data_IF_487977603750
#
_entry.id   IF_487977603750
#
_cell.length_a   1.000
_cell.length_b   1.000
_cell.length_c   1.000
_cell.angle_alpha   90.00
_cell.angle_beta   90.00
_cell.angle_gamma   90.00
#
_symmetry.space_group_name_H-M   'P 1'
#
loop_
_entity.id
_entity.type
_entity.pdbx_description
1 polymer ?
#
# COMPACT_ATOMS: atom_id res chain seq x y z
N UNK A 1 14.74 -13.05 -25.37
CA UNK A 1 16.08 -14.27 -25.10
C UNK A 1 15.20 -15.64 -25.02
N UNK A 2 16.41 -16.04 -25.69
CA UNK A 2 16.51 -17.86 -25.35
C UNK A 2 16.13 -18.07 -23.61
N UNK A 3 16.40 -17.82 -23.09
CA UNK A 3 16.19 -17.91 -21.45
C UNK A 3 14.22 -17.34 -21.12
N UNK A 4 14.28 -16.54 -21.98
CA UNK A 4 12.47 -16.07 -21.56
C UNK A 4 11.97 -17.42 -22.36
N UNK A 5 11.92 -17.87 -23.69
CA UNK A 5 11.20 -18.99 -24.62
C UNK A 5 11.60 -19.77 -23.68
N UNK A 6 12.59 -20.36 -23.31
CA UNK A 6 12.43 -21.50 -22.04
C UNK A 6 11.89 -21.26 -20.87
N UNK A 7 11.73 -20.73 -20.65
CA UNK A 7 10.71 -19.95 -19.36
C UNK A 7 8.85 -19.86 -19.52
N UNK A 8 8.85 -19.55 -21.03
CA UNK A 8 7.34 -19.66 -21.35
C UNK A 8 7.03 -20.99 -21.38
N UNK A 9 8.17 -22.00 -22.44
CA UNK A 9 7.97 -23.48 -22.11
C UNK A 9 7.85 -24.41 -20.92
N UNK A 10 7.90 -23.95 -19.61
CA UNK A 10 7.77 -24.56 -18.61
C UNK A 10 6.99 -23.76 -17.87
N UNK A 11 6.39 -23.04 -18.30
CA UNK A 11 4.84 -22.79 -17.83
C UNK A 11 3.47 -22.50 -18.79
N UNK A 12 3.23 -23.75 -19.53
CA UNK A 12 2.27 -23.96 -20.19
C UNK A 12 0.69 -22.83 -20.11
N UNK A 13 0.68 -23.25 -18.57
CA UNK A 13 -0.90 -22.81 -18.14
C UNK A 13 -0.20 -21.03 -18.34
N UNK A 14 0.55 -20.40 -18.04
CA UNK A 14 0.57 -18.87 -17.80
C UNK A 14 0.46 -18.81 -19.30
N UNK A 15 0.97 -19.42 -20.80
CA UNK A 15 0.91 -19.25 -21.93
C UNK A 15 -0.09 -19.02 -22.49
N UNK A 16 -1.24 -20.17 -21.86
CA UNK A 16 -2.28 -20.49 -22.32
C UNK A 16 -3.20 -19.29 -21.84
N UNK A 17 -3.45 -18.60 -20.57
CA UNK A 17 -4.21 -18.28 -20.07
C UNK A 17 -3.72 -16.48 -20.88
N UNK A 18 -2.41 -16.10 -21.58
CA UNK A 18 -2.33 -14.69 -21.92
C UNK A 18 -2.10 -15.14 -23.55
N UNK A 19 -2.49 -16.38 -24.10
CA UNK A 19 -2.95 -16.19 -25.40
C UNK A 19 -4.83 -15.96 -25.43
N UNK A 20 -5.31 -16.36 -24.60
CA UNK A 20 -6.99 -16.62 -24.09
C UNK A 20 -7.70 -15.63 -23.69
N UNK A 21 -6.79 -14.89 -22.91
CA UNK A 21 -7.48 -13.72 -22.44
C UNK A 21 -6.82 -12.29 -22.84
N UNK A 22 -7.79 -11.21 -23.03
CA UNK A 22 -7.88 -9.73 -23.64
C UNK A 22 -6.98 -9.33 -23.20
N UNK A 23 -6.17 -9.08 -24.31
CA UNK A 23 -5.02 -7.67 -24.13
C UNK A 23 -5.31 -6.46 -23.13
N UNK A 24 -4.40 -7.04 -22.07
CA UNK A 24 -4.41 -5.67 -21.44
C UNK A 24 -4.44 -4.06 -21.71
N UNK A 25 -5.19 -3.57 -21.04
CA UNK A 25 -5.59 -2.48 -21.60
C UNK A 25 -5.40 -1.24 -20.58
N UNK A 26 -4.80 -0.03 -20.40
CA UNK A 26 -5.41 0.67 -18.95
C UNK A 26 -6.38 1.90 -19.87
N UNK A 27 -7.72 1.40 -19.24
CA UNK A 27 -8.99 1.54 -19.71
C UNK A 27 -9.29 3.10 -19.60
N UNK A 28 -8.72 3.74 -18.76
CA UNK A 28 -8.84 5.44 -18.37
C UNK A 28 -7.80 5.91 -19.04
N UNK A 29 -6.91 5.34 -19.74
CA UNK A 29 -5.91 6.01 -20.72
C UNK A 29 -6.17 5.68 -22.13
N UNK A 30 -6.77 4.81 -22.19
CA UNK A 30 -7.17 4.03 -24.05
C UNK A 30 -6.95 5.05 -25.02
N UNK A 31 -8.15 5.82 -24.35
CA UNK A 31 -8.89 6.85 -25.28
C UNK A 31 -7.65 8.29 -25.59
N UNK A 32 -6.70 8.41 -24.93
CA UNK A 32 -6.22 10.08 -24.62
C UNK A 32 -5.20 9.73 -25.46
N UNK A 33 -4.59 8.05 -25.86
CA UNK A 33 -3.12 8.01 -25.95
C UNK A 33 -3.34 7.28 -27.88
N UNK A 34 -2.48 8.11 -28.30
CA UNK A 34 -2.17 8.08 -29.68
C UNK A 34 -2.07 6.25 -30.03
N UNK A 35 -2.71 5.90 -31.14
CA UNK A 35 -2.67 4.26 -31.38
C UNK A 35 -1.27 4.00 -32.30
N UNK A 36 -0.32 4.74 -32.15
CA UNK A 36 0.38 4.56 -32.51
C UNK A 36 1.30 3.31 -31.94
N UNK A 37 2.25 2.94 -32.73
CA UNK A 37 3.15 1.87 -32.80
C UNK A 37 4.06 2.02 -31.16
N UNK A 38 4.03 2.56 -30.06
CA UNK A 38 4.43 1.89 -28.57
C UNK A 38 3.32 2.33 -27.24
N UNK A 39 2.50 1.79 -27.29
CA UNK A 39 1.59 2.10 -26.42
C UNK A 39 1.89 2.00 -24.89
N UNK A 40 2.66 1.03 -24.72
CA UNK A 40 3.55 1.31 -23.53
C UNK A 40 3.81 3.19 -23.32
N UNK A 41 4.59 3.53 -23.98
CA UNK A 41 6.02 4.49 -24.10
C UNK A 41 4.77 5.78 -24.26
N UNK A 42 3.29 5.69 -25.15
CA UNK A 42 2.34 6.72 -25.51
C UNK A 42 1.92 6.80 -23.80
N UNK A 43 1.58 5.83 -22.93
CA UNK A 43 0.86 5.92 -21.47
C UNK A 43 1.68 6.27 -20.57
N UNK A 44 3.17 5.79 -20.41
CA UNK A 44 4.34 6.71 -19.92
C UNK A 44 4.03 8.06 -19.72
N UNK A 45 4.29 8.43 -21.37
CA UNK A 45 4.18 10.20 -21.41
C UNK A 45 3.43 10.97 -21.19
N UNK A 46 1.84 10.17 -21.66
CA UNK A 46 0.90 10.91 -21.26
C UNK A 46 0.34 10.96 -19.79
N UNK A 47 1.12 9.63 -18.58
CA UNK A 47 1.20 9.84 -16.95
C UNK A 47 1.63 11.43 -17.17
N UNK A 48 3.01 11.31 -17.61
CA UNK A 48 3.98 12.12 -17.15
C UNK A 48 3.66 13.92 -17.25
N UNK A 49 2.96 13.85 -18.29
CA UNK A 49 2.37 15.33 -18.99
C UNK A 49 0.81 15.22 -18.00
N UNK A 50 0.35 14.54 -17.27
CA UNK A 50 -0.61 14.84 -16.59
C UNK A 50 -0.06 15.01 -14.86
N UNK A 51 1.28 14.78 -14.83
CA UNK A 51 1.57 14.84 -13.42
C UNK A 51 2.16 16.26 -12.95
N UNK A 52 0.98 17.06 -11.84
CA UNK A 52 1.37 18.53 -11.68
C UNK A 52 2.13 18.31 -10.24
N UNK A 53 3.71 18.84 -10.89
CA UNK A 53 4.61 19.07 -9.54
C UNK A 53 4.21 20.66 -8.80
N UNK A 54 3.05 21.01 -8.87
CA UNK A 54 2.76 22.00 -8.11
C UNK A 54 1.49 22.06 -7.31
N UNK A 55 0.93 20.54 -7.61
CA UNK A 55 0.36 20.18 -6.26
C UNK A 55 0.10 20.11 -5.11
N UNK A 56 -0.43 20.93 -3.96
CA UNK A 56 -0.34 21.62 -2.93
C UNK A 56 -1.56 21.35 -1.76
N UNK A 57 -1.29 21.54 -0.79
CA UNK A 57 -2.10 21.44 0.47
C UNK A 57 -3.71 22.11 0.17
N UNK A 58 -3.96 23.24 -0.78
CA UNK A 58 -5.01 23.85 -1.13
C UNK A 58 -6.09 23.40 -2.14
N UNK A 59 -5.69 22.32 -2.74
CA UNK A 59 -5.32 21.21 -4.15
C UNK A 59 -5.97 20.16 -3.21
N UNK A 60 -5.59 19.43 -2.26
CA UNK A 60 -6.01 18.47 -1.52
C UNK A 60 -7.16 18.73 -0.79
N UNK A 61 -7.26 20.28 0.25
CA UNK A 61 -8.62 20.68 0.86
C UNK A 61 -9.67 21.11 -0.47
N UNK A 62 -9.45 21.48 -1.94
CA UNK A 62 -10.34 21.60 -2.10
C UNK A 62 -11.16 19.93 -2.87
N UNK A 63 -10.19 19.20 -3.02
CA UNK A 63 -10.84 17.74 -3.10
C UNK A 63 -11.52 17.01 -1.93
N UNK A 64 -11.27 17.25 -0.46
CA UNK A 64 -11.99 16.66 0.88
C UNK A 64 -12.90 17.45 0.85
N UNK A 65 -13.33 19.06 0.19
CA UNK A 65 -14.78 19.82 0.17
C UNK A 65 -15.41 19.28 -1.43
N UNK A 66 -14.89 18.71 -2.55
CA UNK A 66 -15.37 18.21 -3.31
C UNK A 66 -16.28 17.05 -3.26
N UNK A 67 -15.27 16.18 -2.09
CA UNK A 67 -16.20 15.00 -1.63
C UNK A 67 -17.03 14.39 -1.04
N UNK A 68 -17.00 15.86 -0.09
CA UNK A 68 -18.32 15.73 1.20
C UNK A 68 -18.47 14.39 1.88
N UNK A 69 -17.55 14.06 2.31
CA UNK A 69 -17.37 12.48 2.82
C UNK A 69 -16.31 11.95 3.30
N UNK A 70 -16.21 10.81 4.24
CA UNK A 70 -15.00 10.13 4.21
C UNK A 70 -13.98 10.53 3.47
N UNK A 71 -12.69 10.87 4.09
CA UNK A 71 -11.67 11.27 2.87
C UNK A 71 -10.54 10.58 3.54
N UNK A 72 -9.16 10.07 2.90
CA UNK A 72 -7.67 9.18 3.60
C UNK A 72 -6.86 9.85 2.23
N UNK A 73 -6.30 10.52 2.89
CA UNK A 73 -4.96 11.40 2.22
C UNK A 73 -4.02 10.20 2.49
N UNK A 74 -3.64 10.24 0.90
CA UNK A 74 -2.09 8.65 1.04
C UNK A 74 -1.02 9.50 0.67
N UNK A 75 0.07 9.13 1.58
CA UNK A 75 1.33 9.21 1.51
C UNK A 75 1.90 10.27 2.20
N UNK A 76 1.44 10.37 3.36
CA UNK A 76 1.55 10.99 4.35
C UNK A 76 2.76 10.81 5.91
N UNK A 77 3.99 10.85 5.73
CA UNK A 77 5.02 10.55 6.34
C UNK A 77 5.58 11.57 7.31
N UNK A 78 4.81 12.70 8.04
CA UNK A 78 5.22 12.86 8.89
C UNK A 78 4.51 13.49 9.87
N UNK A 79 4.44 14.13 11.17
CA UNK A 79 3.68 14.03 12.14
C UNK A 79 3.03 15.78 11.56
N UNK A 80 3.79 16.68 11.09
CA UNK A 80 3.40 17.70 10.47
C UNK A 80 2.30 17.68 9.37
N UNK A 81 2.76 17.15 8.97
CA UNK A 81 1.46 16.46 7.70
C UNK A 81 0.31 16.32 8.04
N UNK A 82 -0.14 14.93 9.00
CA UNK A 82 -0.94 14.61 9.11
C UNK A 82 -1.48 15.45 10.06
N UNK A 83 -1.23 16.43 10.78
CA UNK A 83 -1.70 17.50 11.76
C UNK A 83 -2.78 18.33 10.42
N UNK A 84 -1.71 18.31 9.43
CA UNK A 84 -2.68 19.08 7.91
C UNK A 84 -3.27 18.70 7.24
N UNK A 85 -3.57 17.39 7.28
CA UNK A 85 -4.69 16.10 7.05
C UNK A 85 -5.87 17.11 7.70
N UNK A 86 -5.84 16.82 9.11
CA UNK A 86 -6.66 17.07 9.90
C UNK A 86 -7.46 18.88 9.62
N UNK A 87 -6.74 19.64 9.33
CA UNK A 87 -6.65 20.72 9.31
C UNK A 87 -7.70 21.32 7.94
N UNK A 88 -7.58 20.38 6.73
CA UNK A 88 -8.05 20.69 5.61
C UNK A 88 -9.41 19.45 5.63
N UNK A 89 -9.83 18.69 6.84
CA UNK A 89 -10.92 18.14 7.31
C UNK A 89 -10.93 16.78 6.73
N UNK A 90 -9.38 16.21 6.34
CA UNK A 90 -9.39 14.40 6.61
C UNK A 90 -10.32 13.70 7.54
N UNK A 91 -10.39 12.68 7.41
CA UNK A 91 -11.01 11.65 8.55
C UNK A 91 -10.19 10.29 8.59
N UNK A 92 -8.90 10.27 7.81
CA UNK A 92 -8.20 9.44 7.91
C UNK A 92 -6.99 9.77 7.02
N UNK A 93 -5.75 8.96 7.64
CA UNK A 93 -4.40 8.83 6.68
C UNK A 93 -4.11 7.45 6.48
N UNK A 94 -3.07 7.43 5.20
CA UNK A 94 -2.70 6.60 4.37
C UNK A 94 -0.86 6.30 4.91
N UNK A 95 0.08 5.93 5.81
CA UNK A 95 0.97 6.17 5.68
C UNK A 95 2.05 5.11 4.92
N UNK A 96 2.32 6.16 3.67
CA UNK A 96 2.81 5.56 2.78
C UNK A 96 4.05 6.33 1.99
N UNK A 97 5.65 5.47 1.53
CA UNK A 97 6.09 5.89 0.94
C UNK A 97 6.06 5.63 -0.67
N UNK A 98 4.44 4.76 -1.02
CA UNK A 98 4.66 4.42 -2.41
C UNK A 98 5.18 2.86 -2.42
N UNK A 99 6.04 2.31 -0.73
CA UNK A 99 6.35 1.35 -0.97
C UNK A 99 8.02 1.35 -1.70
N UNK A 100 8.20 2.40 -1.72
CA UNK A 100 10.10 2.55 -2.11
C UNK A 100 9.99 3.37 -3.58
N UNK A 101 8.86 3.54 -4.13
CA UNK A 101 9.20 3.32 -5.39
C UNK A 101 9.53 5.02 -6.12
N UNK A 102 9.26 6.15 -5.41
CA UNK A 102 9.01 7.28 -5.81
C UNK A 102 10.14 8.17 -5.41
N UNK A 103 10.48 8.47 -3.99
CA UNK A 103 11.39 9.02 -3.20
C UNK A 103 12.36 7.85 -2.68
N UNK A 104 14.09 7.67 -3.20
CA UNK A 104 14.39 6.84 -2.68
C UNK A 104 15.09 7.17 -1.48
N UNK A 105 15.53 6.15 -0.64
CA UNK A 105 15.87 6.76 0.76
C UNK A 105 14.77 7.53 1.64
N UNK A 106 13.72 6.89 1.75
CA UNK A 106 12.89 7.65 2.23
C UNK A 106 12.21 6.72 3.49
N UNK A 107 11.74 7.15 4.52
CA UNK A 107 11.79 6.63 5.59
C UNK A 107 11.22 5.42 5.89
N UNK A 108 10.85 4.08 6.45
CA UNK A 108 9.98 3.17 6.52
C UNK A 108 8.52 4.12 7.02
N UNK A 109 7.32 3.45 6.38
CA UNK A 109 6.21 3.55 6.92
C UNK A 109 5.81 3.12 8.54
N UNK A 110 6.46 1.93 8.65
CA UNK A 110 6.18 1.50 9.98
C UNK A 110 6.67 1.80 10.85
N UNK A 111 8.18 2.70 10.72
CA UNK A 111 8.40 3.48 12.04
C UNK A 111 8.44 4.92 11.90
N UNK A 112 7.28 5.25 11.01
CA UNK A 112 6.63 6.86 11.48
C UNK A 112 5.28 5.95 12.30
N UNK A 113 4.96 5.00 12.34
CA UNK A 113 3.06 5.04 12.53
C UNK A 113 2.85 5.59 14.22
N UNK A 114 3.98 4.92 14.70
CA UNK A 114 3.73 5.33 16.95
C UNK A 114 4.29 6.83 16.88
N UNK A 115 4.94 7.96 16.37
CA UNK A 115 4.88 9.47 16.41
C UNK A 115 3.75 9.73 15.75
N UNK A 116 3.20 9.31 14.51
CA UNK A 116 2.29 9.66 13.64
C UNK A 116 0.88 9.74 14.95
N UNK A 117 0.80 8.05 15.04
CA UNK A 117 -0.54 7.92 15.94
C UNK A 117 -0.64 8.65 17.11
N UNK A 118 0.61 9.18 17.92
CA UNK A 118 0.75 9.33 19.33
C UNK A 118 0.31 10.81 19.09
N UNK A 119 0.36 11.53 17.72
CA UNK A 119 0.16 13.25 18.02
C UNK A 119 -1.27 13.45 17.24
N UNK A 120 -1.54 12.20 16.47
CA UNK A 120 -3.15 12.17 15.60
C UNK A 120 -4.70 11.50 15.78
N UNK A 121 -4.06 10.13 16.18
CA UNK A 121 -4.74 9.05 15.98
C UNK A 121 -5.80 8.78 17.24
N UNK A 122 -6.17 10.06 18.02
CA UNK A 122 -7.82 10.06 18.73
C UNK A 122 -8.53 11.02 17.37
N UNK A 123 -7.89 11.69 16.20
CA UNK A 123 -8.41 12.24 15.15
C UNK A 123 -8.69 11.85 13.77
N UNK A 124 -8.09 11.40 13.85
CA UNK A 124 -7.77 10.22 12.19
C UNK A 124 -7.49 9.15 12.15
N UNK A 125 -8.16 8.55 11.55
CA UNK A 125 -7.61 6.88 11.78
C UNK A 125 -6.67 6.51 10.55
N UNK A 126 -5.61 5.76 11.11
CA UNK A 126 -4.27 5.62 10.75
C UNK A 126 -4.50 3.96 9.76
N UNK A 127 -4.07 3.98 8.20
CA UNK A 127 -3.94 2.95 7.69
C UNK A 127 -2.32 3.07 7.46
N UNK A 128 -1.86 1.62 7.68
CA UNK A 128 -0.42 2.04 7.26
C UNK A 128 -0.12 0.75 5.75
N UNK A 129 0.48 1.16 4.84
CA UNK A 129 0.66 1.06 3.59
C UNK A 129 2.21 0.53 3.46
N UNK A 130 2.27 -0.47 3.21
CA UNK A 130 3.78 -0.94 2.72
C UNK A 130 4.69 -1.59 3.56
N UNK A 131 5.68 -2.46 2.94
CA UNK A 131 6.48 -3.02 3.88
C UNK A 131 5.14 -4.47 4.20
N UNK A 132 4.23 -4.72 4.71
CA UNK A 132 3.35 -5.66 5.40
C UNK A 132 3.37 -7.04 4.06
N UNK A 133 3.99 -7.92 4.91
CA UNK A 133 4.01 -9.44 4.07
C UNK A 133 3.50 -10.57 5.14
N UNK A 134 3.27 -10.48 5.93
CA UNK A 134 2.87 -11.89 6.89
C UNK A 134 1.46 -10.39 7.95
N UNK A 135 1.04 -11.77 9.05
CA UNK A 135 0.28 -11.45 9.45
C UNK A 135 1.00 -11.06 11.03
N UNK A 136 2.01 -11.25 11.49
CA UNK A 136 2.73 -10.27 12.17
C UNK A 136 3.10 -8.99 11.76
N UNK A 137 3.10 -8.46 10.40
CA UNK A 137 3.45 -6.97 10.23
C UNK A 137 2.03 -6.40 10.38
N UNK A 138 0.92 -7.07 10.74
CA UNK A 138 -0.20 -6.11 11.21
C UNK A 138 -0.59 -6.09 11.87
N UNK A 139 -0.30 -7.13 13.54
CA UNK A 139 -0.43 -7.31 14.91
C UNK A 139 0.66 -5.88 14.76
N UNK A 140 1.53 -6.15 14.75
CA UNK A 140 2.86 -5.09 15.36
C UNK A 140 1.72 -3.71 14.42
N UNK A 141 1.27 -3.94 13.48
CA UNK A 141 0.72 -2.14 12.86
C UNK A 141 0.09 -1.52 13.75
N UNK A 142 -1.06 -2.42 14.01
CA UNK A 142 -2.43 -2.32 14.84
C UNK A 142 -1.76 -1.96 16.57
N UNK A 143 -0.65 -2.87 16.98
CA UNK A 143 0.06 -2.65 18.25
C UNK A 143 0.38 -0.95 18.09
N UNK A 144 0.81 -0.09 17.03
CA UNK A 144 1.87 0.72 17.06
C UNK A 144 0.81 1.54 17.06
N UNK A 145 -0.71 1.74 16.79
CA UNK A 145 -1.47 2.62 16.29
C UNK A 145 -2.51 2.73 15.25
N UNK A 146 -2.28 1.80 14.30
CA UNK A 146 -2.84 2.21 13.14
C UNK A 146 -4.16 0.78 13.44
N UNK A 147 -5.16 1.32 12.31
CA UNK A 147 -6.24 0.86 12.71
C UNK A 147 -6.54 -0.18 11.14
N UNK A 148 -5.96 0.03 10.48
CA UNK A 148 -5.72 -1.10 9.16
C UNK A 148 -4.57 -0.86 8.85
N UNK A 149 -4.40 -2.01 7.89
CA UNK A 149 -2.97 -2.16 6.93
C UNK A 149 -3.25 -2.53 5.44
N UNK A 150 -2.42 -1.72 4.48
CA UNK A 150 -2.59 -2.21 3.24
C UNK A 150 -1.53 -2.48 2.46
N UNK A 151 -1.20 -3.92 1.65
CA UNK A 151 -0.36 -4.34 0.94
C UNK A 151 -0.26 -4.10 -0.65
N UNK A 152 0.40 -4.19 -1.50
CA UNK A 152 0.70 -4.05 -2.77
C UNK A 152 1.43 -5.83 -3.47
N UNK A 153 2.73 -5.06 -3.34
CA UNK A 153 3.25 -6.06 -3.81
C UNK A 153 3.48 -7.78 -3.26
N UNK A 154 2.79 -8.32 -1.79
CA UNK A 154 2.20 -9.33 -1.94
C UNK A 154 1.30 -9.96 -2.53
N UNK A 155 0.15 -9.42 -2.72
CA UNK A 155 -0.96 -9.05 -3.59
C UNK A 155 -0.39 -9.37 -4.98
N UNK A 156 0.26 -8.89 -5.58
CA UNK A 156 0.21 -9.01 -7.37
C UNK A 156 1.43 -10.40 -7.31
N UNK A 157 2.64 -10.59 -6.02
CA UNK A 157 3.54 -11.78 -6.42
C UNK A 157 2.28 -12.95 -5.76
N UNK A 158 1.19 -13.15 -5.31
CA UNK A 158 0.46 -13.85 -4.92
C UNK A 158 -0.45 -14.02 -6.26
N UNK A 159 -0.88 -13.12 -6.77
CA UNK A 159 -1.98 -13.04 -7.80
C UNK A 159 -0.72 -13.93 -9.10
N UNK A 160 0.47 -13.70 -9.30
CA UNK A 160 1.32 -13.56 -10.18
C UNK A 160 1.70 -15.36 -10.56
N UNK A 161 1.78 -15.83 -8.91
CA UNK A 161 2.13 -16.93 -9.23
C UNK A 161 1.15 -18.03 -8.75
N UNK A 162 0.09 -17.68 -8.73
CA UNK A 162 -1.26 -18.27 -8.52
C UNK A 162 -2.86 -17.95 -8.63
N UNK A 163 -2.65 -17.19 -9.56
CA UNK A 163 -3.60 -16.71 -9.80
C UNK A 163 -4.97 -16.41 -8.72
N UNK A 164 -5.80 -16.51 -8.45
CA UNK A 164 -7.20 -16.13 -7.45
C UNK A 164 -6.76 -16.51 -6.53
N UNK A 165 -6.78 -18.23 -6.74
CA UNK A 165 -5.63 -19.38 -5.56
C UNK A 165 -4.48 -18.96 -4.78
N UNK A 166 -3.97 -18.24 -5.76
CA UNK A 166 -2.59 -17.44 -5.14
C UNK A 166 -2.86 -16.60 -3.82
N UNK A 167 -3.86 -15.74 -4.22
CA UNK A 167 -4.35 -14.75 -3.25
C UNK A 167 -4.90 -15.00 -2.26
N UNK A 168 -6.10 -15.79 -2.50
CA UNK A 168 -7.12 -16.81 -1.22
C UNK A 168 -5.64 -17.16 -0.21
N UNK A 169 -4.96 -18.24 -0.67
CA UNK A 169 -4.04 -18.63 -0.29
C UNK A 169 -3.02 -17.89 0.68
N UNK A 170 -2.86 -16.56 0.34
CA UNK A 170 -2.22 -15.74 1.21
C UNK A 170 -3.10 -14.98 1.58
N UNK A 171 -4.27 -14.98 1.46
CA UNK A 171 -4.89 -14.02 3.07
C UNK A 171 -5.37 -14.92 4.03
N UNK A 172 -5.79 -16.51 3.54
CA UNK A 172 -5.91 -17.21 5.04
C UNK A 172 -4.37 -17.57 6.06
N UNK A 173 -3.48 -17.59 4.87
CA UNK A 173 -2.23 -17.95 5.88
C UNK A 173 -2.03 -16.54 6.69
N UNK A 174 -2.37 -15.23 6.00
CA UNK A 174 -1.91 -13.84 7.06
C UNK A 174 -3.00 -14.39 8.28
N UNK A 175 -4.00 -14.55 8.11
CA UNK A 175 -5.08 -14.53 9.00
C UNK A 175 -5.02 -15.59 10.07
N UNK A 176 -4.46 -17.01 9.45
CA UNK A 176 -4.16 -17.96 10.29
C UNK A 176 -2.84 -17.52 11.21
N UNK A 177 -2.01 -16.73 11.03
CA UNK A 177 -0.76 -16.46 11.55
C UNK A 177 -1.02 -15.20 12.29
N UNK A 178 -2.04 -14.27 12.17
CA UNK A 178 -2.61 -13.48 12.72
C UNK A 178 -3.33 -13.89 14.14
N UNK A 179 -3.86 -15.27 14.03
CA UNK A 179 -4.81 -15.63 14.64
C UNK A 179 -4.10 -16.39 15.92
N UNK A 180 -3.06 -17.37 15.50
CA UNK A 180 -1.70 -17.74 15.80
C UNK A 180 -0.98 -17.07 16.75
N UNK A 181 -0.38 -15.89 16.36
CA UNK A 181 0.10 -14.77 17.35
C UNK A 181 -0.38 -14.49 18.23
N UNK A 182 -1.80 -14.11 17.94
CA UNK A 182 -3.05 -13.59 19.11
C UNK A 182 -2.92 -14.28 20.06
N UNK A 183 -3.16 -15.37 20.62
CA UNK A 183 -2.89 -16.46 21.19
C UNK A 183 -1.71 -16.88 21.80
N UNK A 184 -0.72 -16.77 21.53
CA UNK A 184 0.30 -16.89 21.88
C UNK A 184 1.02 -15.79 22.86
N UNK A 185 0.87 -14.21 22.50
CA UNK A 185 0.58 -13.25 23.04
C UNK A 185 -0.56 -12.79 24.30
N UNK A 186 -1.62 -14.18 24.68
CA UNK A 186 -2.40 -13.88 25.40
C UNK A 186 -3.20 -12.82 24.87
N UNK A 187 -3.52 -12.40 23.63
CA UNK A 187 -4.92 -11.00 23.16
C UNK A 187 -6.09 -11.71 22.63
N UNK A 188 -6.91 -11.48 23.42
CA UNK A 188 -8.05 -12.36 23.19
C UNK A 188 -9.30 -11.60 21.88
N UNK A 189 -8.51 -10.59 21.52
CA UNK A 189 -8.93 -9.38 20.75
C UNK A 189 -8.28 -8.33 19.99
N UNK A 190 -8.25 -7.69 19.17
CA UNK A 190 -7.25 -6.55 18.37
C UNK A 190 -7.21 -5.72 19.45
N UNK A 191 -7.83 -5.38 20.10
CA UNK A 191 -8.18 -3.92 21.60
C UNK A 191 -7.46 -3.92 22.25
N UNK A 192 -6.47 -5.21 22.48
CA UNK A 192 -5.52 -5.59 23.75
C UNK A 192 -4.40 -5.76 23.00
N UNK A 193 -4.25 -5.16 21.48
CA UNK A 193 -2.78 -5.00 21.45
C UNK A 193 -2.68 -3.31 21.25
N UNK A 194 -1.82 -2.99 21.77
CA UNK A 194 -1.25 -1.56 22.21
C UNK A 194 0.14 -1.86 22.28
N UNK A 195 0.80 -0.49 22.35
CA UNK A 195 2.38 -0.57 22.55
C UNK A 195 3.09 -1.23 23.22
N UNK A 196 2.32 -1.74 24.08
CA UNK A 196 3.48 -2.34 25.29
C UNK A 196 3.68 -4.02 24.97
N UNK A 197 3.06 -4.13 23.66
CA UNK A 197 3.47 -6.01 23.24
C UNK A 197 4.51 -5.52 22.01
N UNK A 198 5.04 -4.37 21.89
CA UNK A 198 6.30 -3.52 21.00
C UNK A 198 7.72 -3.39 21.49
N UNK A 199 8.40 -4.08 20.60
CA UNK A 199 9.77 -3.72 21.25
C UNK A 199 10.89 -3.03 20.32
N UNK A 200 10.97 -1.83 20.36
CA UNK A 200 11.33 -1.02 19.21
C UNK A 200 13.24 -1.36 19.27
N UNK A 201 13.46 -1.80 18.20
CA UNK A 201 15.40 -1.64 18.19
C UNK A 201 15.94 -0.59 18.17
N UNK A 202 16.56 0.17 18.98
CA UNK A 202 17.19 1.33 19.13
C UNK A 202 18.10 1.03 18.31
N UNK A 203 18.29 1.77 17.56
CA UNK A 203 19.28 1.73 16.58
C UNK A 203 20.71 2.30 17.51
N UNK A 204 22.07 1.73 17.98
CA UNK A 204 22.77 1.86 18.26
C UNK A 204 23.37 2.86 17.31
N UNK A 205 23.45 4.33 17.84
CA UNK A 205 24.52 5.06 16.69
C UNK A 205 26.12 4.71 16.59
N UNK A 206 26.10 4.35 15.08
CA UNK A 206 27.25 3.82 15.28
C UNK A 206 27.96 5.30 15.13
#
# INVERSE_FOLDING_TARGET
TLQSLMSFALHPSWVFNYLTHGKFKLANVATKTDKGTNIAKSVIEYINEQYDPAMNWKDAEYCVKKWNGPFALKGVMSVEDAKRAIDIGCTAIMISNHGGRQLDGSRSPFDQVKAISDAVGDKLEIILDGGVRRGTHVLKAIAAGAKACSFGKMFLFSLAAGGQQGVEHLLKNMHEEINRNMVLMGCKNLKELNSSKLIYRTSNKI
#
